data_IF_379323693128
#
_entry.id   IF_379323693128
#
_cell.length_a   1.000
_cell.length_b   1.000
_cell.length_c   1.000
_cell.angle_alpha   90.00
_cell.angle_beta   90.00
_cell.angle_gamma   90.00
#
_symmetry.space_group_name_H-M   'P 1'
#
loop_
_entity.id
_entity.type
_entity.pdbx_description
1 polymer ?
#
# COMPACT_ATOMS: atom_id res chain seq x y z
N UNK A 1 -4.39 17.60 -13.34
CA UNK A 1 -4.35 16.32 -13.24
C UNK A 1 -5.05 15.05 -13.32
N UNK A 2 -5.14 14.12 -13.92
CA UNK A 2 -6.29 13.64 -14.70
C UNK A 2 -7.37 13.13 -13.37
N UNK A 3 -8.25 12.81 -13.63
CA UNK A 3 -9.16 12.47 -12.37
C UNK A 3 -8.76 10.72 -11.47
N UNK A 4 -9.25 10.13 -12.27
CA UNK A 4 -8.26 8.80 -12.53
C UNK A 4 -6.59 8.66 -12.00
N UNK A 5 -5.93 8.90 -12.09
CA UNK A 5 -4.51 9.38 -11.52
C UNK A 5 -4.97 10.05 -9.92
N UNK A 6 -5.95 10.98 -9.32
CA UNK A 6 -5.92 11.60 -8.34
C UNK A 6 -6.58 10.74 -7.46
N UNK A 7 -7.27 9.94 -7.87
CA UNK A 7 -8.05 8.85 -7.39
C UNK A 7 -6.69 7.97 -7.03
N UNK A 8 -6.12 7.51 -7.89
CA UNK A 8 -5.11 6.45 -7.50
C UNK A 8 -4.15 7.25 -6.41
N UNK A 9 -3.61 8.02 -6.72
CA UNK A 9 -3.01 8.94 -5.15
C UNK A 9 -3.37 8.87 -4.24
N UNK A 10 -5.05 9.40 -3.92
CA UNK A 10 -5.97 8.87 -2.75
C UNK A 10 -5.85 7.23 -2.77
N UNK A 11 -5.92 6.63 -3.39
CA UNK A 11 -6.11 5.02 -2.84
C UNK A 11 -4.65 4.62 -2.17
N UNK A 12 -3.54 4.90 -2.83
CA UNK A 12 -1.98 4.75 -1.94
C UNK A 12 -2.43 5.52 -0.61
N UNK A 13 -2.91 6.15 -0.75
CA UNK A 13 -2.46 7.89 0.50
C UNK A 13 -3.51 6.54 1.74
N UNK A 14 -4.67 6.17 1.39
CA UNK A 14 -5.51 4.99 2.40
C UNK A 14 -4.28 3.97 2.77
N UNK A 15 -4.14 3.40 1.46
CA UNK A 15 -3.50 2.29 1.90
C UNK A 15 -2.24 2.58 3.04
N UNK A 16 -1.34 3.47 2.99
CA UNK A 16 -0.35 4.03 3.57
C UNK A 16 -0.69 4.15 4.98
N UNK A 17 -2.24 5.08 4.67
CA UNK A 17 -2.68 5.56 6.21
C UNK A 17 -2.87 4.00 7.15
N UNK A 18 -3.57 2.69 6.37
CA UNK A 18 -4.17 1.75 6.68
C UNK A 18 -2.81 0.85 7.22
N UNK A 19 -1.63 0.96 6.76
CA UNK A 19 -0.80 -0.03 6.76
C UNK A 19 -0.19 0.89 8.12
N UNK A 20 0.18 2.46 8.33
CA UNK A 20 0.70 2.80 9.07
C UNK A 20 -0.27 2.67 10.69
N UNK A 21 -1.42 2.47 10.46
CA UNK A 21 -2.26 2.17 11.38
C UNK A 21 -2.23 1.09 12.15
N UNK A 22 -1.56 0.16 11.42
CA UNK A 22 -1.52 -1.48 12.07
C UNK A 22 -0.34 -1.79 12.38
N UNK A 23 0.74 -0.80 11.48
CA UNK A 23 2.25 -0.26 12.55
C UNK A 23 2.12 -0.19 13.84
N UNK A 24 1.02 1.03 13.97
CA UNK A 24 1.12 1.75 15.63
C UNK A 24 0.10 0.85 16.28
N UNK A 25 -0.71 -0.03 15.67
CA UNK A 25 -1.42 -1.41 16.36
C UNK A 25 -0.60 -2.39 16.95
N UNK A 26 0.17 -2.88 15.86
CA UNK A 26 1.43 -3.79 16.34
C UNK A 26 2.45 -3.60 17.23
N UNK A 27 2.92 -2.54 17.57
CA UNK A 27 3.56 -1.72 17.98
C UNK A 27 3.27 -1.87 19.76
N UNK A 28 1.61 -1.16 19.39
CA UNK A 28 0.65 -1.00 20.37
C UNK A 28 0.81 -2.46 21.39
N UNK A 29 0.67 -3.53 20.79
CA UNK A 29 0.58 -5.09 21.30
C UNK A 29 1.56 -5.39 21.66
N UNK A 30 2.83 -5.39 20.78
CA UNK A 30 4.13 -5.49 21.41
C UNK A 30 4.44 -4.92 22.43
N UNK A 31 3.96 -3.62 23.02
CA UNK A 31 4.31 -3.27 24.37
C UNK A 31 3.81 -3.76 25.68
N UNK A 32 2.63 -3.84 25.28
CA UNK A 32 1.56 -4.23 26.37
C UNK A 32 1.14 -6.10 26.52
N UNK A 33 2.14 -6.81 25.75
CA UNK A 33 2.20 -8.16 25.61
C UNK A 33 3.48 -8.47 26.12
N UNK A 34 3.83 -9.82 26.44
CA UNK A 34 5.54 -10.23 26.52
C UNK A 34 5.97 -11.12 25.79
N UNK A 35 6.27 -9.76 24.28
CA UNK A 35 6.96 -10.59 23.21
C UNK A 35 7.88 -11.64 23.65
N UNK A 36 7.76 -12.91 22.93
CA UNK A 36 9.15 -13.64 22.58
C UNK A 36 10.41 -12.90 22.31
N UNK A 37 10.48 -12.14 21.40
CA UNK A 37 11.76 -11.63 21.19
C UNK A 37 11.33 -9.60 21.12
N UNK A 38 11.78 -9.01 22.17
CA UNK A 38 11.36 -7.00 21.27
C UNK A 38 12.34 -6.84 20.41
N UNK A 39 13.57 -7.33 19.92
CA UNK A 39 14.49 -7.10 18.87
C UNK A 39 13.27 -7.39 17.51
N UNK A 40 13.05 -8.65 17.34
CA UNK A 40 11.93 -9.50 16.43
C UNK A 40 11.11 -8.02 16.18
N UNK A 41 10.21 -8.36 17.42
CA UNK A 41 8.80 -6.87 17.22
C UNK A 41 9.03 -5.16 17.12
N UNK A 42 10.11 -5.07 17.31
CA UNK A 42 10.67 -3.44 16.72
C UNK A 42 11.33 -3.77 15.69
N UNK A 43 12.09 -4.44 14.92
CA UNK A 43 12.51 -4.79 13.72
C UNK A 43 10.67 -5.12 12.64
N UNK A 44 9.88 -5.90 12.90
CA UNK A 44 8.65 -5.76 12.05
C UNK A 44 7.85 -4.33 12.36
N UNK A 45 7.60 -3.73 13.51
CA UNK A 45 7.44 -2.29 13.22
C UNK A 45 8.07 -1.18 12.33
N UNK A 46 9.40 -1.56 12.29
CA UNK A 46 10.38 -0.05 11.41
C UNK A 46 10.03 -0.67 10.10
N UNK A 47 9.91 -2.02 9.71
CA UNK A 47 10.04 -2.17 8.43
C UNK A 47 8.61 -2.02 8.16
N UNK A 48 7.41 -2.29 8.77
CA UNK A 48 5.87 -1.83 8.44
C UNK A 48 5.72 -0.49 8.04
N UNK A 49 6.15 0.42 9.20
CA UNK A 49 6.67 1.90 8.91
C UNK A 49 7.38 1.98 7.99
N UNK A 50 8.58 1.73 7.32
CA UNK A 50 9.35 2.37 6.36
C UNK A 50 8.28 2.24 5.01
N UNK A 51 6.73 0.95 4.86
CA UNK A 51 6.35 0.59 3.94
C UNK A 51 5.37 1.55 3.66
N UNK A 52 4.52 1.71 4.95
CA UNK A 52 3.68 3.04 5.18
C UNK A 52 4.38 4.51 4.76
N UNK A 53 5.65 4.55 5.05
CA UNK A 53 6.12 6.28 4.16
C UNK A 53 6.72 6.15 3.00
N UNK A 54 6.80 4.90 2.46
CA UNK A 54 7.16 4.61 1.43
C UNK A 54 5.92 4.80 0.16
N UNK A 55 4.79 4.16 0.82
CA UNK A 55 4.00 4.31 -0.08
C UNK A 55 3.13 6.05 -0.06
N UNK A 56 3.24 6.43 1.33
CA UNK A 56 2.93 7.78 1.40
C UNK A 56 3.70 8.39 0.24
N UNK A 57 5.11 8.69 0.45
CA UNK A 57 6.08 9.16 -0.59
C UNK A 57 5.17 8.97 -1.97
N UNK A 58 5.22 7.82 -2.16
CA UNK A 58 4.15 7.60 -3.72
C UNK A 58 3.21 8.02 -4.03
N UNK A 59 2.09 7.66 -3.06
CA UNK A 59 0.81 8.66 -2.91
C UNK A 59 1.76 10.65 -3.51
N UNK A 60 2.06 10.83 -2.65
CA UNK A 60 2.30 12.25 -2.92
C UNK A 60 3.09 12.59 -4.41
N UNK A 61 4.29 11.39 -4.80
CA UNK A 61 4.40 11.44 -5.79
C UNK A 61 3.43 11.12 -7.16
N UNK A 62 2.67 10.28 -7.40
CA UNK A 62 1.21 10.64 -8.27
C UNK A 62 0.74 12.12 -8.02
N UNK A 63 0.24 12.02 -6.94
CA UNK A 63 -0.45 13.71 -6.54
C UNK A 63 0.34 14.72 -7.56
N UNK A 64 1.85 14.57 -7.40
CA UNK A 64 2.37 15.69 -8.55
C UNK A 64 3.06 15.09 -9.36
N UNK A 65 2.48 13.87 -10.28
CA UNK A 65 2.74 13.71 -11.46
C UNK A 65 3.91 12.99 -11.69
N UNK A 66 5.08 12.54 -10.70
CA UNK A 66 6.22 12.77 -10.60
C UNK A 66 6.76 10.98 -11.42
N UNK A 67 7.32 11.08 -12.41
CA UNK A 67 7.41 10.21 -13.16
C UNK A 67 8.08 8.24 -12.71
N UNK A 68 8.70 9.07 -11.54
CA UNK A 68 9.66 7.74 -10.69
C UNK A 68 8.44 7.15 -9.61
N UNK A 69 7.41 7.90 -9.33
CA UNK A 69 6.18 7.49 -8.61
C UNK A 69 5.26 5.87 -9.03
N UNK A 70 5.35 6.05 -10.26
CA UNK A 70 4.18 4.84 -10.68
C UNK A 70 5.02 3.33 -10.45
N UNK A 71 6.29 3.43 -11.04
CA UNK A 71 7.09 1.86 -10.66
C UNK A 71 6.70 1.49 -9.26
N UNK A 72 7.44 2.62 -8.13
CA UNK A 72 6.73 1.65 -7.08
C UNK A 72 5.82 1.64 -6.49
N UNK A 73 4.56 2.29 -7.05
CA UNK A 73 3.12 2.06 -6.46
C UNK A 73 2.54 0.64 -7.26
N UNK A 74 3.55 0.15 -8.87
CA UNK A 74 2.30 -1.24 -9.39
C UNK A 74 3.54 -2.08 -8.52
N UNK A 75 4.82 -1.71 -8.00
CA UNK A 75 5.42 -3.03 -7.13
C UNK A 75 4.80 -3.60 -6.15
N UNK A 76 4.13 -2.05 -5.36
CA UNK A 76 3.85 -1.95 -4.24
C UNK A 76 2.58 -3.06 -4.57
N UNK A 77 1.94 -2.92 -5.38
CA UNK A 77 0.46 -3.64 -5.61
C UNK A 77 0.47 -4.66 -6.48
N UNK A 78 1.49 -5.41 -6.85
CA UNK A 78 2.04 -6.77 -7.19
C UNK A 78 2.23 -7.57 -5.37
N UNK A 79 3.06 -6.96 -4.97
CA UNK A 79 3.28 -7.69 -3.41
C UNK A 79 1.72 -7.91 -2.77
N UNK A 80 1.08 -6.59 -2.33
CA UNK A 80 0.29 -7.09 -2.02
C UNK A 80 -0.94 -7.92 -2.56
N UNK A 81 -0.93 -7.51 -3.61
CA UNK A 81 -1.91 -8.43 -4.40
C UNK A 81 -1.42 -10.10 -4.25
N UNK A 82 -0.66 -10.34 -4.33
CA UNK A 82 0.01 -11.89 -4.15
C UNK A 82 -0.34 -12.03 -2.23
N UNK A 83 -0.11 -11.11 -0.95
CA UNK A 83 -0.29 -10.99 0.03
C UNK A 83 -1.65 -11.25 0.47
N UNK A 84 -2.83 -10.55 -0.51
CA UNK A 84 -4.01 -10.57 -0.21
C UNK A 84 -4.38 -11.97 -0.53
N UNK A 85 -4.18 -12.43 -1.96
CA UNK A 85 -4.39 -13.48 -2.57
C UNK A 85 -4.11 -14.94 -1.56
N UNK A 86 -2.49 -15.08 -0.88
CA UNK A 86 -2.51 -15.78 0.57
C UNK A 86 -3.45 -15.79 1.33
N UNK A 87 -3.56 -14.47 2.03
CA UNK A 87 -4.61 -14.14 3.20
C UNK A 87 -6.02 -14.76 2.81
N UNK A 88 -6.31 -14.72 1.92
CA UNK A 88 -8.21 -14.81 1.42
C UNK A 88 -8.09 -16.57 0.99
N UNK A 89 -7.41 -17.34 0.20
CA UNK A 89 -7.12 -18.47 -0.13
C UNK A 89 -6.51 -19.60 0.79
N UNK A 90 -5.15 -19.03 1.18
CA UNK A 90 -4.37 -19.89 1.48
C UNK A 90 -4.33 -20.06 3.17
N UNK A 91 -4.62 -18.96 3.63
CA UNK A 91 -4.84 -18.55 5.25
C UNK A 91 -6.48 -18.69 5.78
N UNK A 92 -7.28 -19.24 4.77
CA UNK A 92 -8.76 -18.70 4.82
C UNK A 92 -8.98 -17.37 5.73
N UNK A 93 -8.30 -16.37 5.44
CA UNK A 93 -8.76 -14.83 5.84
C UNK A 93 -9.66 -13.98 4.65
N UNK A 94 -10.43 -14.64 4.29
CA UNK A 94 -11.55 -13.80 2.91
C UNK A 94 -12.08 -12.39 3.29
N UNK A 95 -12.45 -12.26 4.72
CA UNK A 95 -12.27 -10.95 5.18
C UNK A 95 -11.47 -9.70 5.12
N UNK A 96 -9.80 -10.38 5.08
CA UNK A 96 -8.96 -9.63 5.07
C UNK A 96 -8.03 -9.37 3.63
N UNK A 97 -8.48 -10.82 3.25
CA UNK A 97 -7.71 -11.36 1.55
C UNK A 97 -8.37 -10.60 0.38
N UNK A 98 -10.05 -10.50 0.61
CA UNK A 98 -10.32 -10.04 -0.40
C UNK A 98 -10.48 -8.41 -0.38
N UNK A 99 -10.27 -7.71 0.21
CA UNK A 99 -10.73 -6.17 0.82
C UNK A 99 -9.31 -5.67 -0.15
N UNK A 100 -8.08 -6.86 0.54
CA UNK A 100 -6.60 -5.94 -0.08
C UNK A 100 -6.66 -6.29 -1.84
N UNK A 101 -7.20 -7.21 -2.41
CA UNK A 101 -7.46 -7.36 -3.45
C UNK A 101 -8.63 -6.60 -4.53
N UNK A 102 -8.93 -5.99 -3.73
CA UNK A 102 -10.20 -5.27 -4.30
C UNK A 102 -9.40 -3.73 -4.54
N UNK A 103 -8.87 -3.45 -3.62
CA UNK A 103 -8.09 -2.42 -3.50
C UNK A 103 -7.16 -2.19 -4.22
N UNK A 104 -6.17 -3.46 -4.65
CA UNK A 104 -5.05 -3.24 -5.33
C UNK A 104 -5.36 -3.82 -6.93
N UNK A 105 -6.60 -4.17 -7.06
CA UNK A 105 -7.26 -4.20 -8.33
C UNK A 105 -7.96 -2.57 -9.11
N UNK A 106 -8.12 -2.18 -8.10
CA UNK A 106 -9.35 -0.70 -8.40
C UNK A 106 -7.80 0.34 -8.62
N UNK A 107 -6.70 -0.21 -8.01
CA UNK A 107 -5.57 0.61 -8.33
C UNK A 107 -5.07 0.46 -9.70
N UNK A 108 -4.19 -0.77 -9.97
CA UNK A 108 -3.86 -1.28 -10.86
C UNK A 108 -4.83 -0.69 -12.26
N UNK A 109 -6.17 -0.60 -12.01
CA UNK A 109 -7.40 -0.41 -12.98
C UNK A 109 -6.71 1.52 -13.37
N UNK A 110 -6.95 2.04 -12.17
CA UNK A 110 -6.66 3.45 -12.41
C UNK A 110 -5.48 3.78 -13.29
N UNK A 111 -4.35 3.06 -12.39
CA UNK A 111 -2.91 3.51 -13.34
C UNK A 111 -3.14 3.19 -14.70
N UNK A 112 -3.87 1.63 -15.32
CA UNK A 112 -3.59 1.60 -16.80
C UNK A 112 -4.85 2.38 -17.75
N UNK A 113 -5.52 3.14 -16.71
CA UNK A 113 -6.31 4.49 -17.80
C UNK A 113 -5.92 5.07 -19.25
N UNK A 114 -6.01 5.52 -19.99
CA UNK A 114 -4.72 5.78 -21.05
C UNK A 114 -4.73 7.72 -20.51
N UNK A 115 -5.42 8.31 -19.86
CA UNK A 115 -5.34 9.71 -19.42
C UNK A 115 -4.32 9.49 -18.27
N UNK A 116 -4.01 8.23 -17.53
CA UNK A 116 -3.09 8.36 -16.26
C UNK A 116 -1.73 7.85 -17.11
N UNK A 117 -1.78 7.41 -17.87
CA UNK A 117 -0.13 7.03 -18.59
C UNK A 117 0.04 8.67 -19.49
N UNK A 118 -0.77 9.01 -20.33
CA UNK A 118 -0.67 9.98 -20.55
C UNK A 118 0.00 11.07 -20.05
N UNK A 119 -0.43 11.58 -19.22
CA UNK A 119 -0.23 12.62 -18.09
C UNK A 119 1.26 12.71 -17.57
N UNK A 120 1.93 11.32 -17.81
CA UNK A 120 3.49 11.35 -17.66
C UNK A 120 4.04 11.53 -19.34
N UNK A 121 4.00 11.04 -20.48
CA UNK A 121 4.20 11.84 -21.87
C UNK A 121 3.95 13.03 -21.92
N UNK A 122 2.88 13.92 -21.86
CA UNK A 122 2.34 15.02 -21.78
C UNK A 122 3.70 16.06 -21.07
N UNK A 123 4.43 16.14 -20.53
CA UNK A 123 5.60 16.58 -19.20
C UNK A 123 6.76 16.27 -20.11
#
# INVERSE_FOLDING_TARGET
MPPSLRWAAVVVGVEAAAIGVGAVAWLWLTLTSTPDSVGRAIAEVVIIALVAVGLAAAARGLARVAPWARGPVVAAQIFLGLSGFVAAFEAERPLIGLPILLVVATELYLLATPESRLAYVER
#
